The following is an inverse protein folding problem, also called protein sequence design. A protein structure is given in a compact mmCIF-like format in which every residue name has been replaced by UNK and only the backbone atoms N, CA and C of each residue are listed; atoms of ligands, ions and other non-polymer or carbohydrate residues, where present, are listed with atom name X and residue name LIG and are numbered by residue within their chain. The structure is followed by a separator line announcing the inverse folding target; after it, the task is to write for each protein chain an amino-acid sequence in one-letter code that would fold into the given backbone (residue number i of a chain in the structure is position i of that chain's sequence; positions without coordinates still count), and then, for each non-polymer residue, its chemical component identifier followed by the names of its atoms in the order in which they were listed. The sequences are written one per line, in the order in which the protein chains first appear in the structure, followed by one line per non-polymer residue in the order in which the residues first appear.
data_IF_916501450124
#
_entry.id   IF_916501450124
#
_cell.length_a   1.000
_cell.length_b   1.000
_cell.length_c   1.000
_cell.angle_alpha   90.00
_cell.angle_beta   90.00
_cell.angle_gamma   90.00
#
_symmetry.space_group_name_H-M   'P 1'
#
loop_
_entity.id
_entity.type
_entity.pdbx_description
1 polymer ?
#
# COMPACT_ATOMS: atom_id res chain seq x y z
N UNK A 1 -5.79 5.11 18.99
CA UNK A 1 -4.79 4.27 17.92
C UNK A 1 -5.72 3.43 17.15
N UNK A 2 -5.00 3.96 15.68
CA UNK A 2 -5.25 3.24 14.43
C UNK A 2 -4.62 1.52 14.56
N UNK A 3 -5.45 1.06 14.47
CA UNK A 3 -5.16 -0.16 14.08
C UNK A 3 -4.38 -0.86 12.80
N UNK A 4 -3.27 -2.13 13.47
CA UNK A 4 -2.29 -2.67 12.07
C UNK A 4 -2.86 -2.57 11.19
N UNK A 5 -2.22 -2.53 10.03
CA UNK A 5 -2.80 -2.78 8.69
C UNK A 5 -2.09 -1.66 7.64
N UNK A 6 -2.87 -1.70 6.76
CA UNK A 6 -2.82 -0.78 5.17
C UNK A 6 -3.80 0.02 5.01
N UNK A 7 -3.53 1.65 5.02
CA UNK A 7 -4.57 2.37 4.64
C UNK A 7 -4.11 3.18 3.16
N UNK A 8 -5.11 3.75 2.58
CA UNK A 8 -4.94 4.69 1.90
C UNK A 8 -5.20 5.81 2.13
N UNK A 9 -4.69 6.82 1.19
CA UNK A 9 -5.23 8.31 1.81
C UNK A 9 -6.38 8.59 1.04
N UNK A 10 -7.59 9.01 1.28
CA UNK A 10 -8.27 9.64 0.68
C UNK A 10 -8.52 10.89 0.00
N UNK A 11 -9.21 11.50 -0.71
CA UNK A 11 -9.10 12.77 -1.40
C UNK A 11 -9.70 13.83 -0.20
N UNK A 12 -10.14 14.03 0.64
CA UNK A 12 -10.17 14.66 1.95
C UNK A 12 -9.28 14.74 2.85
N UNK A 13 -8.02 13.80 2.59
CA UNK A 13 -6.97 13.87 2.99
C UNK A 13 -7.15 12.68 4.42
N UNK A 14 -8.39 12.06 5.01
CA UNK A 14 -8.22 10.69 5.75
C UNK A 14 -7.44 9.72 4.91
N UNK A 15 -7.77 8.72 6.03
CA UNK A 15 -7.38 7.70 5.85
C UNK A 15 -8.17 6.16 6.00
N UNK A 16 -8.23 5.66 5.52
CA UNK A 16 -8.97 4.35 5.06
C UNK A 16 -8.60 3.05 5.00
N UNK A 17 -8.94 2.23 5.49
CA UNK A 17 -8.11 0.89 5.57
C UNK A 17 -8.45 -0.07 4.42
N UNK A 18 -7.51 -0.36 3.69
CA UNK A 18 -7.62 -1.05 2.55
C UNK A 18 -7.07 -2.40 2.82
N UNK A 19 -6.33 -3.18 3.50
CA UNK A 19 -6.00 -4.09 4.26
C UNK A 19 -5.49 -4.29 5.57
N UNK A 20 -6.72 -5.11 6.16
CA UNK A 20 -6.28 -5.05 7.73
C UNK A 20 -5.90 -6.18 8.05
N UNK A 21 -4.56 -6.32 8.10
CA UNK A 21 -3.58 -7.61 8.77
C UNK A 21 -3.13 -7.29 10.31
N UNK A 22 -3.36 -8.40 10.98
CA UNK A 22 -2.92 -8.27 12.51
C UNK A 22 -1.76 -9.29 12.36
N UNK A 23 -0.83 -9.72 11.55
CA UNK A 23 0.63 -10.01 11.48
C UNK A 23 1.51 -8.82 10.71
N UNK A 24 1.61 -8.00 11.11
CA UNK A 24 2.53 -7.14 10.19
C UNK A 24 4.28 -7.38 10.69
N UNK A 25 4.41 -8.60 10.48
CA UNK A 25 5.71 -9.66 10.61
C UNK A 25 6.08 -9.59 9.04
N UNK A 26 4.94 -9.79 8.12
CA UNK A 26 5.54 -10.75 7.01
C UNK A 26 5.42 -10.15 5.79
N UNK A 27 5.16 -8.76 6.06
CA UNK A 27 5.48 -8.08 4.48
C UNK A 27 5.74 -6.46 4.51
N UNK A 28 6.59 -5.97 3.80
CA UNK A 28 6.35 -4.13 3.70
C UNK A 28 5.87 -3.46 2.58
N UNK A 29 5.06 -2.59 2.71
CA UNK A 29 5.13 -1.48 1.78
C UNK A 29 6.19 -1.22 0.79
N UNK A 30 7.09 -1.05 1.32
CA UNK A 30 8.50 -0.75 0.34
C UNK A 30 8.83 -2.19 -0.50
N UNK A 31 8.33 -3.47 -0.30
CA UNK A 31 8.99 -4.17 -0.91
C UNK A 31 7.96 -4.56 -2.31
N UNK A 32 6.90 -3.94 -2.39
CA UNK A 32 6.23 -3.24 -3.42
C UNK A 32 7.20 -2.73 -4.26
N UNK A 33 8.19 -1.70 -3.88
CA UNK A 33 8.98 -0.76 -4.55
C UNK A 33 10.38 -1.98 -5.01
N UNK A 34 10.75 -2.72 -4.01
CA UNK A 34 11.69 -3.59 -3.82
C UNK A 34 11.77 -4.82 -5.47
N UNK A 35 10.63 -5.10 -5.20
CA UNK A 35 10.37 -6.27 -5.84
C UNK A 35 9.51 -5.81 -7.76
N UNK A 36 8.54 -5.04 -7.15
CA UNK A 36 7.65 -4.30 -8.37
C UNK A 36 8.27 -3.65 -9.61
N UNK A 37 9.58 -2.89 -8.38
CA UNK A 37 9.98 -1.51 -8.91
C UNK A 37 9.05 -0.24 -9.21
N UNK A 38 8.17 0.02 -8.94
CA UNK A 38 7.21 0.59 -8.99
C UNK A 38 6.86 1.47 -7.36
N UNK A 39 6.46 2.46 -7.54
CA UNK A 39 5.74 3.80 -6.73
C UNK A 39 7.26 4.66 -6.16
N UNK A 40 6.76 5.45 -5.06
CA UNK A 40 7.55 6.18 -4.38
C UNK A 40 7.81 5.54 -2.52
N UNK A 41 8.83 5.66 -2.36
CA UNK A 41 9.06 5.50 -0.65
C UNK A 41 9.18 6.60 -0.02
N UNK A 42 8.36 7.20 0.88
CA UNK A 42 7.86 8.53 2.06
C UNK A 42 8.01 7.53 3.28
N UNK A 43 8.07 8.68 4.20
CA UNK A 43 7.85 8.61 5.33
C UNK A 43 6.84 9.25 6.06
N UNK A 44 5.84 9.33 7.50
CA UNK A 44 5.76 10.38 8.23
C UNK A 44 6.52 11.24 8.78
N UNK A 45 6.37 11.93 9.95
CA UNK A 45 7.10 12.30 10.71
C UNK A 45 7.74 11.58 11.58
N UNK A 46 7.03 10.91 12.31
CA UNK A 46 7.10 9.97 13.35
C UNK A 46 7.82 8.37 12.80
N UNK A 47 8.43 8.28 11.50
CA UNK A 47 8.84 7.18 10.78
C UNK A 47 8.12 6.21 10.26
N UNK A 48 6.61 6.51 10.40
CA UNK A 48 5.61 5.57 9.67
C UNK A 48 5.89 5.48 8.32
N UNK A 49 6.08 4.12 7.39
CA UNK A 49 6.68 4.03 6.23
C UNK A 49 5.22 4.71 5.79
N UNK A 50 5.50 4.96 4.27
CA UNK A 50 4.41 5.75 3.42
C UNK A 50 4.98 4.90 2.02
N UNK A 51 4.49 4.79 0.92
CA UNK A 51 4.13 4.28 -0.09
C UNK A 51 3.36 5.12 -1.03
N UNK A 52 3.56 5.57 -2.51
CA UNK A 52 2.68 6.63 -3.26
C UNK A 52 2.72 5.46 -4.47
N UNK A 53 1.53 5.34 -4.91
CA UNK A 53 1.33 4.34 -5.92
C UNK A 53 0.86 5.03 -7.21
N UNK A 54 0.96 5.17 -8.73
CA UNK A 54 -0.02 5.74 -9.50
C UNK A 54 -1.01 4.55 -10.02
N UNK A 55 -1.93 5.23 -10.41
CA UNK A 55 -2.69 3.61 -11.05
C UNK A 55 -1.75 3.85 -12.32
N UNK A 56 -0.79 4.08 -13.13
CA UNK A 56 -0.16 3.14 -14.08
C UNK A 56 0.59 2.17 -13.22
N UNK A 57 1.87 2.40 -12.32
CA UNK A 57 2.06 1.38 -11.37
C UNK A 57 1.68 0.24 -11.21
N UNK A 58 -0.26 0.24 -10.79
CA UNK A 58 -1.03 -0.26 -10.35
C UNK A 58 -1.39 -1.65 -11.55
N UNK A 59 -1.39 -0.82 -12.72
CA UNK A 59 -2.23 -1.88 -13.56
C UNK A 59 -0.83 -2.25 -14.65
N UNK A 60 0.61 -1.64 -14.29
CA UNK A 60 1.40 -2.22 -14.82
C UNK A 60 1.80 -3.70 -13.85
N UNK A 61 1.40 -3.87 -12.87
CA UNK A 61 2.28 -4.68 -11.97
C UNK A 61 1.03 -6.18 -11.85
N UNK A 62 -0.18 -5.37 -12.05
CA UNK A 62 -1.04 -6.68 -12.23
C UNK A 62 -1.20 -6.82 -13.49
N UNK A 63 -1.02 -6.27 -14.73
CA UNK A 63 -0.83 -6.96 -15.88
C UNK A 63 0.49 -7.81 -16.19
N UNK A 64 1.89 -7.51 -15.76
CA UNK A 64 2.99 -8.61 -15.72
C UNK A 64 3.72 -8.36 -14.31
N UNK A 65 2.83 -9.25 -13.27
CA UNK A 65 3.16 -9.42 -11.44
C UNK A 65 4.77 -10.23 -11.84
N UNK A 66 5.61 -9.20 -11.31
CA UNK A 66 6.61 -10.07 -10.69
C UNK A 66 6.34 -11.36 -10.08
N UNK A 67 7.04 -12.55 -10.00
CA UNK A 67 7.82 -13.84 -9.94
C UNK A 67 7.60 -13.71 -8.09
N UNK A 68 8.82 -12.51 -8.00
CA UNK A 68 8.96 -12.77 -6.66
C UNK A 68 8.13 -11.83 -5.53
N UNK A 69 7.02 -11.46 -6.07
CA UNK A 69 6.01 -10.47 -5.56
C UNK A 69 4.91 -11.81 -5.04
N UNK A 70 5.02 -11.59 -3.44
CA UNK A 70 4.22 -12.52 -3.08
C UNK A 70 2.56 -12.39 -3.39
N UNK A 71 1.97 -13.40 -3.10
CA UNK A 71 0.21 -13.45 -3.63
C UNK A 71 -0.71 -11.89 -2.84
N UNK A 72 -0.28 -11.96 -1.51
CA UNK A 72 -0.78 -11.27 -0.40
C UNK A 72 -0.71 -9.55 -0.72
N UNK A 73 0.72 -9.42 -1.41
CA UNK A 73 0.88 -7.92 -1.82
C UNK A 73 0.25 -7.84 -3.50
N UNK A 74 0.22 -9.09 -3.98
CA UNK A 74 -1.10 -8.87 -5.30
C UNK A 74 -2.27 -8.45 -4.43
N UNK A 75 -2.43 -9.31 -3.90
CA UNK A 75 -4.44 -8.57 -3.62
C UNK A 75 -4.14 -7.42 -3.08
N UNK A 76 -3.65 -6.87 -1.82
CA UNK A 76 -3.33 -5.24 -1.79
C UNK A 76 -3.43 -4.52 -3.07
N UNK A 77 -2.38 -4.56 -3.84
CA UNK A 77 -2.04 -4.16 -5.20
C UNK A 77 -3.82 -3.72 -5.82
N UNK A 78 -4.12 -5.34 -6.06
CA UNK A 78 -5.72 -5.70 -6.76
C UNK A 78 -6.64 -4.42 -5.59
N UNK A 79 -6.74 -4.30 -4.44
CA UNK A 79 -7.37 -3.32 -3.51
C UNK A 79 -6.59 -2.02 -3.32
N UNK A 80 -6.09 -1.87 -3.69
CA UNK A 80 -5.74 -0.30 -4.41
C UNK A 80 -5.49 -0.02 -5.59
N UNK A 81 -6.03 -0.88 -6.78
CA UNK A 81 -6.75 -0.04 -7.93
C UNK A 81 -8.40 -0.18 -7.65
N UNK A 82 -8.77 -1.03 -6.94
CA UNK A 82 -10.43 -0.52 -6.44
C UNK A 82 -10.74 0.66 -5.91
N UNK A 83 -9.40 1.34 -5.36
CA UNK A 83 -9.93 2.21 -4.51
C UNK A 83 -9.16 3.44 -5.19
N UNK A 84 -8.60 3.41 -6.08
CA UNK A 84 -8.58 4.33 -7.33
C UNK A 84 -9.40 4.82 -8.01
N UNK A 85 -10.20 3.62 -8.45
CA UNK A 85 -11.07 3.44 -8.84
C UNK A 85 -12.75 4.03 -8.32
N UNK A 86 -12.76 3.91 -7.28
CA UNK A 86 -13.86 4.28 -6.72
C UNK A 86 -13.63 5.82 -6.39
N UNK A 87 -12.33 6.18 -6.23
CA UNK A 87 -12.26 7.33 -5.63
C UNK A 87 -11.73 8.81 -7.03
N UNK A 88 -11.34 8.23 -7.98
CA UNK A 88 -11.10 8.96 -9.38
C UNK A 88 -9.69 9.45 -9.08
N UNK A 89 -8.73 9.09 -8.06
CA UNK A 89 -7.83 9.64 -7.90
C UNK A 89 -6.19 8.67 -8.87
N UNK A 90 -5.81 9.64 -9.41
CA UNK A 90 -4.62 8.70 -10.04
C UNK A 90 -3.64 8.31 -9.77
N UNK A 91 -3.20 8.60 -8.32
CA UNK A 91 -2.02 8.26 -7.59
C UNK A 91 -2.93 8.45 -5.82
N UNK A 92 -2.26 7.40 -5.16
CA UNK A 92 -2.75 7.31 -3.83
C UNK A 92 -1.56 6.97 -2.97
N UNK A 93 -1.36 7.28 -2.04
CA UNK A 93 -0.40 7.50 -0.71
C UNK A 93 -1.05 6.24 0.39
N UNK A 94 -0.50 5.00 0.29
CA UNK A 94 -0.23 3.99 1.19
C UNK A 94 0.31 4.46 2.39
N UNK A 95 -0.15 4.06 3.94
CA UNK A 95 0.51 4.07 4.82
C UNK A 95 0.45 2.67 5.50
N UNK A 96 1.50 2.24 6.32
CA UNK A 96 1.15 0.85 6.84
C UNK A 96 2.01 1.25 8.65
N UNK A 97 0.59 0.35 8.98
CA UNK A 97 0.47 0.32 10.54
C UNK A 97 0.87 -0.51 11.01
N UNK A 98 2.29 -0.44 11.62
CA UNK A 98 2.67 -2.17 12.65
C UNK A 98 2.35 -1.96 13.94
N UNK A 99 1.76 -3.52 14.23
CA UNK A 99 1.70 -3.67 15.44
C UNK A 99 2.67 -3.18 17.14
N UNK A 100 2.39 -2.57 17.84
CA UNK A 100 3.03 -1.95 18.66
C UNK A 100 4.00 -2.97 19.17
N UNK A 101 5.34 -3.27 19.23
CA UNK A 101 6.04 -3.81 19.99
C UNK A 101 5.98 -3.58 21.12
N UNK A 102 5.34 -5.26 21.65
CA UNK A 102 5.38 -5.19 23.53
C UNK A 102 6.29 -5.35 24.15
#
# INVERSE_FOLDING_TARGET
MTAPGVYAREPDGGWTPLYADAGGETYHLHDIKAVGGVGTRGQDPDGTPLLALSRTDVEMVLLDPPDALDEMLLALIAAVREHLRATGQKQVTLRQVFPASG
#
